data_IF_078065939362
#
_entry.id   IF_078065939362
#
_cell.length_a   1.000
_cell.length_b   1.000
_cell.length_c   1.000
_cell.angle_alpha   90.00
_cell.angle_beta   90.00
_cell.angle_gamma   90.00
#
_symmetry.space_group_name_H-M   'P 1'
#
loop_
_entity.id
_entity.type
_entity.pdbx_description
1 polymer ?
#
# COMPACT_ATOMS: atom_id res chain seq x y z
N UNK A 1 16.47 -19.92 -5.26
CA UNK A 1 15.66 -20.14 -6.34
C UNK A 1 16.04 -19.96 -7.42
N UNK A 2 16.88 -19.27 -7.88
CA UNK A 2 17.61 -19.16 -8.87
C UNK A 2 19.21 -18.54 -8.83
N UNK A 3 20.07 -19.54 -8.85
CA UNK A 3 21.29 -19.71 -8.76
C UNK A 3 22.10 -18.70 -9.70
N UNK A 4 21.89 -19.26 -11.03
CA UNK A 4 21.92 -18.03 -12.07
C UNK A 4 21.11 -16.99 -12.84
N UNK A 5 21.69 -15.55 -13.18
CA UNK A 5 20.58 -14.30 -13.27
C UNK A 5 21.35 -13.75 -14.17
N UNK A 6 21.70 -14.88 -15.57
CA UNK A 6 22.18 -14.34 -16.77
C UNK A 6 21.09 -14.19 -18.10
N UNK A 7 20.11 -15.30 -17.75
CA UNK A 7 19.39 -15.55 -18.37
C UNK A 7 17.71 -14.52 -17.66
N UNK A 8 17.46 -14.29 -16.95
CA UNK A 8 16.62 -13.47 -16.33
C UNK A 8 16.75 -11.63 -17.50
N UNK A 9 15.80 -11.91 -18.14
CA UNK A 9 15.99 -10.66 -19.06
C UNK A 9 14.38 -9.41 -18.28
N UNK A 10 14.97 -9.36 -17.37
CA UNK A 10 13.77 -8.51 -16.48
C UNK A 10 13.51 -7.20 -17.75
N UNK A 11 12.71 -6.66 -17.45
CA UNK A 11 12.44 -5.02 -17.90
C UNK A 11 12.20 -4.42 -16.93
N UNK A 12 12.41 -3.15 -16.33
CA UNK A 12 11.48 -2.54 -14.83
C UNK A 12 10.09 -2.65 -15.02
N UNK A 13 9.32 -2.90 -14.39
CA UNK A 13 7.81 -2.60 -14.15
C UNK A 13 7.70 -1.35 -13.75
N UNK A 14 6.96 -0.21 -14.57
CA UNK A 14 6.15 0.39 -14.40
C UNK A 14 4.74 0.86 -14.31
N UNK A 15 4.29 1.92 -13.91
CA UNK A 15 2.90 1.89 -13.25
C UNK A 15 2.17 2.51 -15.07
N UNK A 16 0.94 2.43 -15.19
CA UNK A 16 0.08 2.60 -16.23
C UNK A 16 0.45 4.67 -16.44
N UNK A 17 0.10 4.89 -15.53
CA UNK A 17 0.61 6.52 -15.78
C UNK A 17 1.53 6.69 -15.45
N UNK A 18 2.51 6.26 -16.17
CA UNK A 18 3.98 6.54 -17.01
C UNK A 18 3.87 6.54 -17.96
N UNK A 19 2.97 5.54 -19.03
CA UNK A 19 2.94 5.81 -20.55
C UNK A 19 1.70 6.43 -20.93
N UNK A 20 0.45 7.04 -20.23
CA UNK A 20 -0.89 7.41 -20.51
C UNK A 20 -1.05 8.42 -19.66
N UNK A 21 -1.62 9.21 -19.56
CA UNK A 21 -2.20 10.46 -18.76
C UNK A 21 -3.52 9.52 -17.51
N UNK A 22 -3.80 9.26 -16.67
CA UNK A 22 -4.47 8.46 -15.73
C UNK A 22 -5.07 9.32 -15.02
N UNK A 23 -6.66 9.76 -15.43
CA UNK A 23 -7.84 10.49 -14.53
C UNK A 23 -8.12 9.57 -13.47
N UNK A 24 -7.80 8.54 -12.90
CA UNK A 24 -8.24 7.77 -11.41
C UNK A 24 -7.55 6.78 -11.66
N UNK A 25 -7.13 5.69 -9.93
CA UNK A 25 -6.66 4.52 -9.82
C UNK A 25 -7.76 3.82 -9.06
N UNK A 26 -8.00 2.85 -9.08
CA UNK A 26 -9.07 2.02 -8.56
C UNK A 26 -7.94 0.94 -7.76
N UNK A 27 -7.45 0.91 -6.65
CA UNK A 27 -6.67 0.49 -5.88
C UNK A 27 -6.96 -1.11 -5.46
N UNK A 28 -5.94 -1.63 -5.33
CA UNK A 28 -6.20 -3.07 -4.47
C UNK A 28 -5.53 -4.19 -5.02
N UNK A 29 -5.01 -5.01 -4.29
CA UNK A 29 -4.79 -6.42 -5.03
C UNK A 29 -5.34 -7.47 -4.55
N UNK A 30 -6.24 -8.17 -4.47
CA UNK A 30 -7.23 -7.33 -6.05
C UNK A 30 -8.10 -6.17 -5.75
N UNK A 31 -8.71 -5.58 -6.32
CA UNK A 31 -9.96 -4.43 -6.18
C UNK A 31 -11.04 -4.96 -5.45
N UNK A 32 -11.45 -4.10 -4.87
CA UNK A 32 -13.00 -4.07 -3.96
C UNK A 32 -14.58 -4.41 -5.29
N UNK A 33 -14.84 -5.14 -5.36
CA UNK A 33 -16.03 -5.23 -6.21
C UNK A 33 -16.76 -3.86 -6.54
N UNK A 34 -17.35 -3.45 -5.06
CA UNK A 34 -17.86 -2.64 -4.38
C UNK A 34 -17.69 -1.13 -5.24
N UNK A 35 -16.62 -1.26 -4.55
CA UNK A 35 -15.55 0.45 -5.37
C UNK A 35 -15.48 0.56 -6.92
N UNK A 36 -14.99 -1.16 -7.27
CA UNK A 36 -15.13 -0.86 -9.03
C UNK A 36 -16.85 -0.51 -9.11
N UNK A 37 -17.68 -0.81 -8.56
CA UNK A 37 -19.56 -0.66 -9.04
C UNK A 37 -19.46 0.63 -8.81
N UNK A 38 -19.00 1.17 -7.56
CA UNK A 38 -19.14 2.83 -7.09
C UNK A 38 -18.55 3.75 -8.04
N UNK A 39 -17.35 3.53 -8.66
CA UNK A 39 -16.62 4.16 -9.59
C UNK A 39 -17.42 4.45 -10.91
N UNK A 40 -17.67 3.14 -11.12
CA UNK A 40 -18.82 3.42 -13.01
C UNK A 40 -19.94 4.12 -12.52
N UNK A 41 -20.70 3.83 -11.31
CA UNK A 41 -21.83 4.58 -11.36
C UNK A 41 -21.72 5.85 -11.06
N UNK A 42 -20.26 6.45 -10.78
CA UNK A 42 -20.25 7.63 -10.24
C UNK A 42 -19.89 8.38 -11.67
N UNK A 43 -19.22 7.80 -12.68
CA UNK A 43 -18.67 7.97 -13.78
C UNK A 43 -20.10 8.33 -14.74
N UNK A 44 -20.98 7.41 -14.63
CA UNK A 44 -22.13 7.01 -15.42
C UNK A 44 -23.45 8.36 -15.36
N UNK A 45 -22.65 8.97 -13.26
CA UNK A 45 -23.96 10.26 -13.53
C UNK A 45 -22.98 11.10 -13.57
N UNK A 46 -21.54 11.22 -13.81
CA UNK A 46 -21.27 12.57 -14.01
C UNK A 46 -20.77 12.96 -12.81
N UNK A 47 -20.44 12.20 -11.80
CA UNK A 47 -20.02 12.84 -10.67
C UNK A 47 -19.18 12.72 -10.24
N UNK A 48 -17.70 12.93 -9.05
CA UNK A 48 -16.80 12.39 -9.40
C UNK A 48 -16.60 11.25 -8.16
N UNK A 49 -15.92 10.40 -8.18
CA UNK A 49 -16.15 9.11 -7.70
C UNK A 49 -15.15 9.50 -6.05
N UNK A 50 -15.99 9.03 -4.96
CA UNK A 50 -14.98 9.45 -3.71
C UNK A 50 -14.92 8.41 -2.90
N UNK A 51 -13.39 8.06 -3.91
CA UNK A 51 -12.22 7.29 -3.54
C UNK A 51 -11.90 7.45 -2.36
N UNK A 52 -11.14 6.21 -1.32
CA UNK A 52 -10.63 6.82 0.36
C UNK A 52 -9.20 6.65 0.02
N UNK A 53 -8.89 7.58 -0.03
CA UNK A 53 -6.95 7.79 -0.06
C UNK A 53 -6.71 7.93 1.76
N UNK A 54 -7.20 8.21 2.71
CA UNK A 54 -6.93 8.10 4.26
C UNK A 54 -6.44 6.84 4.21
N UNK A 55 -5.55 6.88 5.02
CA UNK A 55 -5.43 5.71 6.26
C UNK A 55 -6.07 4.48 6.86
N UNK A 56 -5.99 3.07 6.19
CA UNK A 56 -6.44 2.03 6.37
C UNK A 56 -6.85 1.58 8.17
N UNK A 57 -6.04 2.60 8.76
CA UNK A 57 -5.69 3.02 10.28
C UNK A 57 -7.13 3.02 10.81
N UNK A 58 -7.94 3.74 9.78
CA UNK A 58 -9.25 4.66 10.22
C UNK A 58 -10.12 3.24 10.54
N UNK A 59 -10.38 2.71 9.59
CA UNK A 59 -10.78 1.52 8.99
C UNK A 59 -10.92 0.33 10.33
N UNK A 60 -9.54 0.58 10.52
CA UNK A 60 -9.01 -0.72 11.46
C UNK A 60 -9.46 -0.17 12.97
N UNK A 61 -9.44 0.91 13.55
CA UNK A 61 -9.63 1.31 14.68
C UNK A 61 -11.07 1.33 14.91
N UNK A 62 -12.54 1.45 13.27
CA UNK A 62 -13.32 1.39 13.16
C UNK A 62 -14.02 -0.17 14.11
N UNK A 63 -12.98 -1.04 13.68
CA UNK A 63 -13.17 -2.51 14.04
C UNK A 63 -12.65 -3.03 15.54
N UNK A 64 -12.22 -1.95 16.46
CA UNK A 64 -11.86 -2.20 17.64
C UNK A 64 -11.06 -3.02 17.14
N UNK A 65 -10.21 -3.71 16.37
CA UNK A 65 -8.66 -4.39 16.23
C UNK A 65 -7.23 -3.67 16.85
N UNK A 66 -6.65 -4.79 17.59
CA UNK A 66 -5.71 -4.30 18.32
C UNK A 66 -4.56 -4.16 17.56
N UNK A 67 -3.69 -2.97 17.55
CA UNK A 67 -2.93 -2.03 17.13
C UNK A 67 -1.45 -3.14 16.96
N UNK A 68 -1.44 -3.71 15.65
CA UNK A 68 -0.40 -4.76 15.45
C UNK A 68 0.91 -4.08 15.74
N UNK A 69 1.31 -2.79 15.08
CA UNK A 69 2.16 -2.11 14.90
C UNK A 69 3.12 -2.15 16.41
N UNK A 70 1.89 -1.50 17.60
CA UNK A 70 2.56 -1.27 18.71
C UNK A 70 2.94 -2.71 19.37
N UNK A 71 2.17 -4.14 19.38
CA UNK A 71 2.24 -5.33 19.64
C UNK A 71 3.98 -5.85 18.96
N UNK A 72 4.74 -4.83 18.06
CA UNK A 72 6.05 -5.13 17.34
C UNK A 72 6.00 -5.55 16.31
N UNK A 73 5.03 -5.68 15.21
CA UNK A 73 4.66 -6.36 14.03
C UNK A 73 4.69 -5.47 13.01
N UNK A 74 5.81 -5.64 12.13
CA UNK A 74 5.65 -4.82 10.91
C UNK A 74 4.87 -4.23 10.02
N UNK A 75 3.84 -3.26 10.58
CA UNK A 75 2.78 -3.39 10.11
C UNK A 75 2.36 -1.98 8.85
N UNK A 76 2.21 -2.41 7.16
CA UNK A 76 2.50 -1.04 6.64
C UNK A 76 0.82 -0.40 6.56
N UNK A 77 0.19 -0.61 8.24
CA UNK A 77 -1.31 0.42 7.93
C UNK A 77 -0.94 1.83 7.61
N UNK A 78 -0.05 2.24 8.31
CA UNK A 78 -0.35 4.14 8.98
C UNK A 78 0.08 4.56 7.35
N UNK A 79 0.60 4.05 6.17
CA UNK A 79 0.81 4.27 4.67
C UNK A 79 -0.04 3.64 4.12
N UNK A 80 -0.79 3.05 3.83
CA UNK A 80 -1.54 2.38 2.93
C UNK A 80 -3.12 2.94 3.39
N UNK A 81 -3.29 2.92 1.54
CA UNK A 81 -4.99 3.66 1.22
C UNK A 81 -5.83 2.95 1.64
N UNK A 82 -7.22 3.41 2.39
CA UNK A 82 -8.09 2.46 3.14
C UNK A 82 -8.92 1.62 2.05
N UNK A 83 -9.92 1.17 2.44
CA UNK A 83 -10.80 0.54 1.11
C UNK A 83 -11.51 -1.03 1.77
N UNK A 84 -10.13 -1.71 1.91
CA UNK A 84 -10.35 -2.72 1.97
C UNK A 84 -11.01 -3.55 3.64
N UNK A 85 -11.22 -2.50 4.36
CA UNK A 85 -12.20 -2.86 5.41
C UNK A 85 -11.09 -3.46 6.62
N UNK A 86 -9.71 -3.07 6.39
CA UNK A 86 -8.49 -3.85 7.29
C UNK A 86 -8.35 -5.37 7.80
N UNK A 87 -8.74 -5.82 6.65
CA UNK A 87 -8.96 -7.40 6.69
C UNK A 87 -7.81 -8.11 7.21
N UNK A 88 -6.76 -7.65 6.96
CA UNK A 88 -5.49 -8.33 7.35
C UNK A 88 -5.58 -8.17 8.83
N UNK A 89 -5.27 -6.96 9.12
CA UNK A 89 -5.65 -6.75 10.79
C UNK A 89 -6.54 -7.69 11.15
N UNK A 90 -7.85 -7.55 10.95
CA UNK A 90 -9.06 -8.65 11.51
C UNK A 90 -8.75 -9.71 11.71
N UNK A 91 -7.79 -10.62 10.80
CA UNK A 91 -6.93 -11.69 10.96
C UNK A 91 -5.84 -11.79 11.57
N UNK A 92 -5.45 -11.07 12.48
CA UNK A 92 -4.49 -10.59 13.46
C UNK A 92 -2.97 -10.97 12.41
N UNK A 93 -2.99 -10.27 10.89
CA UNK A 93 -2.12 -10.09 10.58
C UNK A 93 -1.92 -8.23 10.08
N UNK A 94 -0.19 -8.45 9.49
CA UNK A 94 -0.39 -6.78 9.76
C UNK A 94 -0.68 -6.34 8.14
N UNK A 95 -0.71 -5.07 8.41
CA UNK A 95 -1.20 -4.81 6.93
C UNK A 95 0.23 -4.60 5.72
N UNK A 96 -0.26 -5.45 4.58
CA UNK A 96 1.07 -5.49 3.37
C UNK A 96 1.18 -4.29 2.69
N UNK A 97 0.14 -3.62 2.43
CA UNK A 97 0.20 -2.23 1.79
C UNK A 97 0.20 -2.40 0.42
N UNK A 98 -1.10 -2.98 -0.09
CA UNK A 98 -1.30 -3.36 -1.04
C UNK A 98 -2.01 -2.70 -1.95
N UNK A 99 -2.95 -1.75 -1.61
CA UNK A 99 -3.49 -0.59 -1.15
C UNK A 99 -2.65 0.19 -1.72
N UNK A 100 -1.25 0.76 -2.05
CA UNK A 100 -0.26 1.32 -2.19
C UNK A 100 -0.37 2.73 -1.57
N UNK A 101 0.24 3.87 -1.45
CA UNK A 101 0.18 5.25 -0.15
C UNK A 101 -1.05 5.61 0.54
N UNK A 102 -1.54 6.04 1.17
CA UNK A 102 -2.46 7.21 1.45
C UNK A 102 -2.07 8.37 1.17
N UNK A 103 -3.23 9.18 1.14
CA UNK A 103 -2.90 10.84 0.64
C UNK A 103 -1.92 11.35 1.74
N UNK A 104 -1.89 10.95 2.96
CA UNK A 104 -0.88 11.52 3.86
C UNK A 104 0.32 10.63 4.49
N UNK A 105 0.76 9.74 3.23
CA UNK A 105 1.21 8.66 3.66
C UNK A 105 2.78 9.18 4.48
N UNK A 106 3.01 8.91 5.53
CA UNK A 106 5.23 9.32 6.47
C UNK A 106 5.64 8.04 6.37
N UNK A 107 6.02 7.53 5.19
CA UNK A 107 6.76 6.23 4.30
C UNK A 107 8.16 6.46 5.41
N UNK A 108 8.73 7.52 5.44
CA UNK A 108 10.02 7.60 6.07
C UNK A 108 9.83 7.42 7.42
N UNK A 109 8.90 8.25 8.25
CA UNK A 109 8.69 7.68 9.66
C UNK A 109 8.48 6.17 9.73
N UNK A 110 7.37 5.85 9.17
CA UNK A 110 7.81 4.24 9.26
C UNK A 110 8.37 3.50 8.81
N UNK A 111 9.58 3.60 8.00
CA UNK A 111 10.90 3.08 8.09
C UNK A 111 11.54 2.65 8.64
N UNK A 112 11.84 4.32 9.61
CA UNK A 112 12.67 4.33 10.69
C UNK A 112 12.19 3.44 11.92
N UNK A 113 10.41 3.26 12.29
CA UNK A 113 9.63 2.90 12.87
C UNK A 113 10.07 1.09 12.87
N UNK A 114 10.23 0.56 11.69
CA UNK A 114 10.67 -0.68 11.27
C UNK A 114 11.82 -1.23 11.84
N UNK A 115 13.00 -0.24 11.32
CA UNK A 115 14.60 -0.58 11.61
C UNK A 115 14.43 -0.73 13.46
N UNK A 116 14.15 -0.15 14.22
CA UNK A 116 13.57 0.24 15.27
C UNK A 116 12.86 -1.39 16.17
N UNK A 117 11.88 -1.75 15.53
CA UNK A 117 11.68 -3.00 15.84
C UNK A 117 12.11 -3.87 15.43
N UNK A 118 13.61 -4.16 14.71
CA UNK A 118 14.62 -5.04 14.47
C UNK A 118 14.61 -5.35 13.13
N UNK A 119 13.71 -4.99 12.24
CA UNK A 119 14.11 -5.40 10.87
C UNK A 119 15.30 -5.17 9.98
N UNK A 120 15.92 -5.99 9.28
CA UNK A 120 16.66 -5.46 8.72
C UNK A 120 16.38 -4.26 7.24
N UNK A 121 17.48 -3.94 7.05
CA UNK A 121 17.45 -2.60 5.86
C UNK A 121 17.09 -3.42 4.56
N UNK A 122 17.04 -4.45 4.19
CA UNK A 122 16.90 -5.32 2.85
C UNK A 122 15.28 -5.58 3.09
N UNK A 123 14.55 -5.80 4.46
CA UNK A 123 13.73 -6.24 4.44
C UNK A 123 12.61 -4.92 4.69
N UNK A 124 12.81 -4.16 4.81
CA UNK A 124 12.41 -2.45 5.06
C UNK A 124 12.06 -2.37 3.76
N UNK A 125 13.22 -1.96 2.45
CA UNK A 125 13.33 -2.06 1.63
C UNK A 125 12.29 -2.65 0.73
N UNK A 126 12.45 -3.58 0.82
CA UNK A 126 11.55 -5.31 0.27
C UNK A 126 10.27 -4.92 0.43
N UNK A 127 9.99 -4.15 1.73
CA UNK A 127 8.20 -4.32 2.46
C UNK A 127 7.78 -2.91 1.23
N UNK A 128 8.42 -2.16 1.38
CA UNK A 128 7.80 -0.67 0.65
C UNK A 128 7.63 -0.83 -1.06
N UNK A 129 8.61 -1.68 -1.28
CA UNK A 129 8.56 -2.15 -3.13
C UNK A 129 7.38 -3.04 -3.20
N UNK A 130 7.02 -3.75 -2.27
CA UNK A 130 6.54 -4.67 -2.81
C UNK A 130 4.43 -4.88 -3.56
N UNK A 131 4.33 -3.85 -3.09
CA UNK A 131 3.09 -3.63 -4.20
C UNK A 131 3.07 -1.77 -5.03
N UNK A 132 3.65 -0.88 -4.57
CA UNK A 132 3.52 0.48 -5.11
C UNK A 132 5.05 1.03 -5.21
N UNK A 133 6.07 0.46 -5.24
CA UNK A 133 7.25 1.12 -4.94
C UNK A 133 7.80 2.02 -6.03
N UNK A 134 7.50 2.17 -6.77
CA UNK A 134 7.59 3.46 -7.71
C UNK A 134 6.74 4.76 -7.90
N UNK A 135 5.98 4.22 -6.52
CA UNK A 135 5.35 5.32 -6.25
C UNK A 135 5.87 6.60 -5.39
N UNK A 136 6.27 7.61 -5.79
CA UNK A 136 7.20 8.60 -4.63
C UNK A 136 6.54 8.69 -2.88
N UNK A 137 5.76 7.94 -2.84
CA UNK A 137 5.35 8.32 -1.45
C UNK A 137 6.07 6.96 -1.00
N UNK A 138 6.16 6.15 -1.73
CA UNK A 138 6.52 4.81 -0.71
C UNK A 138 8.42 4.83 -1.25
N UNK A 139 8.62 5.54 -2.08
CA UNK A 139 9.83 5.39 -2.48
C UNK A 139 10.66 6.33 -1.43
N UNK A 140 10.23 6.85 -0.38
CA UNK A 140 10.89 8.10 0.24
C UNK A 140 11.01 6.81 1.73
N UNK A 141 10.15 5.80 1.85
CA UNK A 141 10.45 4.83 2.97
C UNK A 141 11.89 4.34 2.52
N UNK A 142 12.05 3.67 1.37
CA UNK A 142 13.21 2.73 0.77
C UNK A 142 14.54 4.05 1.09
N UNK A 143 14.53 5.30 0.96
CA UNK A 143 15.35 6.31 0.69
C UNK A 143 16.11 6.35 2.59
N UNK A 144 14.48 6.57 3.51
CA UNK A 144 14.75 6.97 5.01
C UNK A 144 16.08 5.57 5.32
N UNK A 145 16.36 4.65 4.88
CA UNK A 145 16.88 3.16 5.09
C UNK A 145 18.62 3.19 4.82
#
# INVERSE_FOLDING_TARGET
VYTELWDIKSIPAYGIDYYVKVDEYLRGCPIDINEMVHLIKSLLLGVNPHLRPHSICNECKLKENSCLLLQGKPCMGPVTAAGCGALCPSLNKPCEGCRGPANDANAASLARTFLELGLSKDDVVRKFRKYAGNRPEFSKGVEAV
#
